data_IF_882168379485
#
_entry.id   IF_882168379485
#
_cell.length_a   1.000
_cell.length_b   1.000
_cell.length_c   1.000
_cell.angle_alpha   90.00
_cell.angle_beta   90.00
_cell.angle_gamma   90.00
#
_symmetry.space_group_name_H-M   'P 1'
#
loop_
_entity.id
_entity.type
_entity.pdbx_description
1 polymer ?
#
# COMPACT_ATOMS: atom_id res chain seq x y z
N UNK A 1 -6.35 2.08 3.97
CA UNK A 1 -6.93 2.22 4.99
C UNK A 1 -5.73 2.87 6.08
N UNK A 2 -5.57 4.00 6.53
CA UNK A 2 -4.51 4.56 7.16
C UNK A 2 -4.71 4.17 8.88
N UNK A 3 -4.01 3.53 9.63
CA UNK A 3 -4.39 3.01 10.95
C UNK A 3 -4.01 3.90 11.89
N UNK A 4 -3.08 4.90 11.65
CA UNK A 4 -2.78 6.13 11.79
C UNK A 4 -3.77 7.02 12.18
N UNK A 5 -4.78 7.15 11.40
CA UNK A 5 -6.31 7.79 11.57
C UNK A 5 -6.86 6.93 12.67
N UNK A 6 -7.07 5.87 12.81
CA UNK A 6 -7.46 5.11 14.02
C UNK A 6 -7.20 6.01 15.31
N UNK A 7 -5.50 6.48 15.60
CA UNK A 7 -5.97 7.09 16.67
C UNK A 7 -6.76 8.62 17.08
N UNK A 8 -6.99 9.10 15.97
CA UNK A 8 -8.16 10.10 16.17
C UNK A 8 -9.12 9.47 16.46
N UNK A 9 -9.55 8.76 15.52
CA UNK A 9 -11.11 8.14 15.76
C UNK A 9 -11.51 7.19 16.86
N UNK A 10 -10.24 6.91 17.41
CA UNK A 10 -10.54 6.38 19.30
C UNK A 10 -10.06 6.44 20.30
N UNK A 11 -9.61 8.05 19.80
CA UNK A 11 -9.66 9.06 21.06
C UNK A 11 -10.57 9.23 22.09
N UNK A 12 -10.26 9.07 23.17
CA UNK A 12 -11.70 8.84 24.54
C UNK A 12 -12.26 10.38 24.30
N UNK A 13 -11.73 11.50 23.57
CA UNK A 13 -12.66 12.76 23.96
C UNK A 13 -12.99 12.59 21.93
N UNK A 14 -13.00 12.42 21.38
CA UNK A 14 -13.58 12.11 19.93
C UNK A 14 -14.89 12.47 19.83
N UNK A 15 -15.04 13.08 19.62
CA UNK A 15 -17.03 12.37 19.23
C UNK A 15 -17.32 11.73 17.95
N UNK A 16 -16.12 10.80 17.38
CA UNK A 16 -16.81 10.10 16.66
C UNK A 16 -16.20 8.88 17.08
N UNK A 17 -15.41 8.45 18.25
CA UNK A 17 -15.43 7.21 18.96
C UNK A 17 -16.80 6.72 18.72
N UNK A 18 -16.16 4.88 18.96
CA UNK A 18 -17.27 3.78 18.56
C UNK A 18 -18.01 4.31 17.56
N UNK A 19 -18.11 5.13 17.00
CA UNK A 19 -19.46 5.27 15.65
C UNK A 19 -18.53 5.26 14.02
N UNK A 20 -17.28 4.29 14.46
CA UNK A 20 -16.57 3.95 13.02
C UNK A 20 -16.54 2.53 13.10
N UNK A 21 -16.83 1.60 11.80
CA UNK A 21 -16.51 0.15 11.78
C UNK A 21 -15.11 0.20 10.45
N UNK A 22 -14.54 -1.34 10.58
CA UNK A 22 -13.64 -1.08 9.71
C UNK A 22 -13.49 -2.61 9.09
N UNK A 23 -13.59 -2.90 7.74
CA UNK A 23 -14.14 -3.33 7.15
C UNK A 23 -12.75 -3.86 6.05
N UNK A 24 -12.94 -5.23 5.08
CA UNK A 24 -11.79 -5.22 3.63
C UNK A 24 -12.33 -4.53 3.14
N UNK A 25 -11.21 -3.72 2.15
CA UNK A 25 -11.48 -3.11 0.56
C UNK A 25 -12.57 -3.83 0.14
N UNK A 26 -13.56 -2.47 -0.56
CA UNK A 26 -14.88 -3.45 -1.51
C UNK A 26 -14.06 -4.18 -2.61
N UNK A 27 -14.94 -5.20 -3.10
CA UNK A 27 -14.56 -5.67 -4.28
C UNK A 27 -15.95 -5.60 -5.28
N UNK A 28 -15.85 -5.85 -6.80
CA UNK A 28 -16.50 -5.99 -7.77
C UNK A 28 -16.35 -7.48 -8.32
N UNK A 29 -17.80 -7.42 -8.54
CA UNK A 29 -17.58 -8.92 -9.61
C UNK A 29 -17.68 -8.88 -10.96
N UNK A 30 -16.77 -9.81 -11.02
CA UNK A 30 -16.45 -10.02 -12.44
C UNK A 30 -16.75 -11.13 -13.46
N UNK A 31 -16.77 -11.62 -14.73
CA UNK A 31 -17.13 -12.79 -15.43
C UNK A 31 -15.46 -13.49 -15.08
N UNK A 32 -15.33 -14.71 -14.70
CA UNK A 32 -14.63 -15.83 -14.79
C UNK A 32 -14.81 -16.64 -16.01
N UNK A 33 -14.20 -17.61 -16.15
CA UNK A 33 -14.07 -19.04 -16.77
C UNK A 33 -15.56 -19.78 -16.56
N UNK A 34 -16.16 -20.10 -17.79
CA UNK A 34 -17.35 -20.69 -17.62
C UNK A 34 -18.42 -20.01 -16.99
N UNK A 35 -18.50 -18.15 -16.96
CA UNK A 35 -19.46 -17.59 -16.93
C UNK A 35 -19.74 -17.71 -15.63
N UNK A 36 -19.00 -18.79 -14.51
CA UNK A 36 -18.63 -17.92 -12.62
C UNK A 36 -18.79 -16.56 -12.61
N UNK A 37 -19.46 -15.89 -11.72
CA UNK A 37 -18.93 -14.36 -11.51
C UNK A 37 -18.22 -14.53 -10.30
N UNK A 38 -16.78 -13.89 -10.34
CA UNK A 38 -15.76 -14.24 -9.51
C UNK A 38 -15.89 -12.79 -8.64
N UNK A 39 -15.76 -13.14 -7.25
CA UNK A 39 -15.58 -11.27 -6.78
C UNK A 39 -13.60 -10.80 -6.56
N UNK A 40 -13.74 -10.01 -7.75
CA UNK A 40 -12.12 -9.14 -7.77
C UNK A 40 -12.18 -8.07 -6.55
N UNK A 41 -11.53 -9.02 -5.40
CA UNK A 41 -11.11 -7.62 -4.67
C UNK A 41 -9.47 -7.84 -4.12
N UNK A 42 -9.02 -6.22 -4.43
CA UNK A 42 -7.64 -5.95 -4.46
C UNK A 42 -7.33 -4.64 -3.36
N UNK A 43 -6.57 -5.40 -2.41
CA UNK A 43 -6.04 -4.16 -1.31
C UNK A 43 -4.90 -3.15 -2.20
N UNK A 44 -5.02 -2.31 -1.69
CA UNK A 44 -3.85 -1.78 -2.06
C UNK A 44 -2.68 -1.52 -0.94
N UNK A 45 -1.42 -1.98 -0.62
CA UNK A 45 -0.67 -1.71 -0.09
C UNK A 45 -0.03 -0.01 0.10
N UNK A 46 -0.75 0.60 1.08
CA UNK A 46 0.13 1.78 1.09
C UNK A 46 1.63 1.97 1.86
N UNK A 47 2.32 2.08 0.87
CA UNK A 47 3.89 2.73 1.18
C UNK A 47 3.81 2.02 2.18
N UNK A 48 5.15 0.92 1.98
CA UNK A 48 6.14 0.71 3.38
C UNK A 48 7.47 1.56 3.51
N UNK A 49 6.97 2.22 4.67
CA UNK A 49 8.66 3.10 4.85
C UNK A 49 10.12 1.41 4.80
N UNK A 50 11.21 2.16 4.59
CA UNK A 50 12.00 1.31 4.40
C UNK A 50 12.96 2.48 4.42
N UNK A 51 14.32 2.50 5.26
CA UNK A 51 15.63 2.57 5.64
C UNK A 51 16.61 1.83 4.84
N UNK A 52 17.20 3.06 3.65
CA UNK A 52 18.25 2.89 2.79
C UNK A 52 19.39 3.32 3.07
N UNK A 53 21.13 2.69 3.47
CA UNK A 53 22.15 3.05 3.43
C UNK A 53 22.03 3.30 1.81
N UNK A 54 22.89 4.52 1.77
CA UNK A 54 23.61 5.06 0.60
C UNK A 54 24.86 4.30 0.39
N UNK A 55 24.84 3.92 -0.57
CA UNK A 55 26.30 3.34 -1.29
C UNK A 55 27.44 3.89 -1.38
N UNK A 56 27.23 5.56 -1.40
CA UNK A 56 28.29 6.25 -1.26
C UNK A 56 28.79 6.85 -0.07
N UNK A 57 28.00 6.29 1.14
CA UNK A 57 28.81 6.07 2.34
C UNK A 57 29.88 5.88 3.04
N UNK A 58 30.46 6.38 3.65
CA UNK A 58 31.92 6.36 4.28
C UNK A 58 31.76 5.81 5.64
N UNK A 59 30.60 5.68 6.01
CA UNK A 59 30.19 4.55 7.34
C UNK A 59 29.10 3.84 7.32
N UNK A 60 29.18 2.84 5.67
CA UNK A 60 28.57 2.12 6.47
C UNK A 60 27.55 1.02 7.14
N UNK A 61 28.85 0.20 7.97
CA UNK A 61 28.26 -0.27 8.92
C UNK A 61 27.52 0.16 9.70
N UNK A 62 28.09 0.95 10.60
CA UNK A 62 27.43 2.04 11.44
C UNK A 62 25.70 2.49 10.84
N UNK A 63 25.85 3.06 9.86
CA UNK A 63 24.53 3.34 9.15
C UNK A 63 23.68 1.60 9.28
N UNK A 64 23.92 0.57 8.72
CA UNK A 64 23.49 -0.63 8.94
C UNK A 64 22.62 -0.87 9.86
N UNK A 65 23.81 -0.98 11.36
CA UNK A 65 23.36 -0.24 12.59
C UNK A 65 21.92 0.00 12.90
N UNK A 66 22.38 1.46 12.31
CA UNK A 66 21.47 2.33 13.05
C UNK A 66 20.10 1.90 12.60
N UNK A 67 20.22 1.55 11.16
CA UNK A 67 19.01 1.08 10.23
C UNK A 67 18.65 -0.41 11.19
N UNK A 68 18.92 -0.97 11.39
CA UNK A 68 18.48 -2.28 11.93
C UNK A 68 18.00 -1.61 13.35
N UNK A 69 18.65 -1.32 14.17
CA UNK A 69 17.42 -0.89 15.19
C UNK A 69 16.63 0.03 15.60
N UNK A 70 16.69 1.11 14.21
CA UNK A 70 15.33 1.71 14.15
C UNK A 70 14.08 0.87 13.44
N UNK A 71 14.55 -0.49 12.65
CA UNK A 71 13.84 -1.49 12.35
C UNK A 71 13.62 -2.39 13.54
N UNK A 72 13.57 -2.43 14.78
CA UNK A 72 13.69 -3.53 16.08
C UNK A 72 12.49 -3.11 16.31
N UNK A 73 11.80 -4.42 16.62
CA UNK A 73 10.11 -4.29 16.66
C UNK A 73 9.90 -3.17 18.00
N UNK A 74 10.82 -3.23 19.03
CA UNK A 74 10.44 -2.57 20.19
C UNK A 74 10.66 -1.37 20.06
N UNK A 75 11.87 -0.98 19.53
CA UNK A 75 11.81 0.66 18.77
C UNK A 75 10.92 1.81 17.91
N UNK A 76 10.19 0.12 17.04
CA UNK A 76 9.08 0.87 16.40
C UNK A 76 7.81 1.52 16.90
N UNK A 77 7.95 -0.03 17.99
CA UNK A 77 6.57 -0.09 18.87
C UNK A 77 6.73 1.59 19.53
N UNK A 78 7.49 1.95 20.47
CA UNK A 78 8.00 3.12 20.63
C UNK A 78 6.96 3.93 19.63
N UNK A 79 8.06 4.12 18.88
CA UNK A 79 7.55 5.23 17.54
C UNK A 79 6.49 5.46 17.02
N UNK A 80 5.66 4.16 17.41
CA UNK A 80 4.36 3.99 16.94
C UNK A 80 2.96 4.59 18.04
N UNK A 81 3.56 4.78 19.34
CA UNK A 81 2.76 5.00 20.42
C UNK A 81 3.05 6.24 21.01
N UNK A 82 4.04 7.03 20.01
CA UNK A 82 4.08 8.35 20.33
C UNK A 82 2.77 9.16 19.55
N UNK A 83 2.39 10.50 20.27
CA UNK A 83 1.38 11.49 19.70
C UNK A 83 2.18 11.84 18.25
N UNK A 84 0.73 12.15 17.56
CA UNK A 84 1.03 12.62 15.96
C UNK A 84 2.12 11.30 15.08
N UNK A 85 2.48 10.06 15.54
CA UNK A 85 3.07 9.20 14.29
C UNK A 85 2.27 8.46 13.92
N UNK A 86 2.65 7.82 12.77
CA UNK A 86 1.98 6.56 12.08
C UNK A 86 1.96 5.48 12.48
N UNK A 87 1.28 4.65 12.10
CA UNK A 87 0.96 3.40 12.88
C UNK A 87 2.58 2.80 11.32
N UNK A 88 3.33 1.70 11.67
CA UNK A 88 4.58 1.11 10.79
C UNK A 88 3.70 -0.39 10.57
N UNK A 89 3.62 -0.63 9.78
CA UNK A 89 2.71 -2.57 9.92
C UNK A 89 3.70 -3.65 9.28
N UNK A 90 5.10 -3.04 9.72
CA UNK A 90 6.28 -4.01 8.68
C UNK A 90 6.59 -4.75 9.66
N UNK A 91 5.77 -5.47 10.54
CA UNK A 91 6.12 -6.60 11.07
C UNK A 91 5.06 -7.27 11.72
N UNK A 92 4.61 -8.38 11.99
CA UNK A 92 3.48 -9.36 11.78
C UNK A 92 3.42 -9.35 13.32
N UNK A 93 4.45 -9.20 14.92
CA UNK A 93 3.84 -8.25 15.79
C UNK A 93 3.57 -7.37 16.16
N UNK A 94 3.30 -6.39 15.04
CA UNK A 94 2.37 -5.57 15.02
C UNK A 94 1.06 -4.96 14.80
N UNK A 95 0.28 -6.12 14.11
CA UNK A 95 -0.79 -6.64 13.45
C UNK A 95 -1.74 -7.07 14.44
N UNK A 96 -2.69 -7.51 13.78
CA UNK A 96 -3.85 -8.49 14.60
C UNK A 96 -3.59 -8.72 16.01
N UNK A 97 -4.13 -10.45 16.36
CA UNK A 97 -4.23 -10.61 17.81
C UNK A 97 -2.50 -10.85 18.08
N UNK A 98 -1.55 -10.62 17.16
CA UNK A 98 -0.37 -10.93 17.64
C UNK A 98 0.35 -9.54 18.55
N UNK A 99 -0.19 -8.32 18.04
CA UNK A 99 0.08 -6.90 18.45
C UNK A 99 0.04 -7.00 20.15
N UNK A 100 1.21 -6.31 20.70
CA UNK A 100 1.03 -5.88 21.96
C UNK A 100 -0.03 -5.20 22.57
N UNK A 101 -0.62 -5.31 23.42
CA UNK A 101 -1.63 -4.64 23.82
C UNK A 101 -1.89 -2.45 23.57
N UNK A 102 -0.79 -2.31 23.92
CA UNK A 102 -0.64 -1.22 24.09
C UNK A 102 -1.52 -0.58 22.58
N UNK A 103 -0.85 -1.44 21.27
CA UNK A 103 -1.64 -1.03 20.41
C UNK A 103 -2.69 -1.76 20.20
N UNK A 104 -3.50 -2.52 20.39
CA UNK A 104 -4.57 -3.09 19.88
C UNK A 104 -5.49 -2.08 20.59
N UNK A 105 -4.82 -1.56 21.91
CA UNK A 105 -5.74 -0.64 22.67
C UNK A 105 -6.08 0.59 21.76
N UNK A 106 -4.93 1.21 21.48
CA UNK A 106 -4.86 2.13 21.00
C UNK A 106 -5.36 2.34 19.35
N UNK A 107 -5.55 1.35 18.65
CA UNK A 107 -5.81 0.99 17.23
C UNK A 107 -7.36 0.84 16.74
N UNK A 108 -7.42 -0.13 17.93
CA UNK A 108 -8.98 -0.71 18.17
C UNK A 108 -9.24 -2.03 17.22
N UNK A 109 -10.49 -1.90 16.30
CA UNK A 109 -10.44 -3.21 15.88
C UNK A 109 -9.91 -2.91 14.06
N UNK A 110 -9.48 -2.03 14.09
CA UNK A 110 -8.79 -1.70 12.92
C UNK A 110 -7.30 -2.81 12.32
N UNK A 111 -6.82 -3.06 13.85
CA UNK A 111 -5.52 -4.21 13.12
C UNK A 111 -5.83 -5.15 13.09
N UNK A 112 -7.51 -5.87 13.67
CA UNK A 112 -7.62 -7.24 12.97
C UNK A 112 -7.88 -7.52 11.73
N UNK A 113 -8.75 -6.25 10.84
CA UNK A 113 -8.91 -6.63 9.73
C UNK A 113 -7.46 -6.36 8.69
N UNK A 114 -6.53 -5.82 8.84
CA UNK A 114 -4.96 -5.69 8.44
C UNK A 114 -4.19 -6.71 7.71
N UNK A 115 -4.57 -8.03 8.60
CA UNK A 115 -4.23 -9.21 8.07
C UNK A 115 -5.26 -9.94 6.83
N UNK A 116 -6.10 -9.59 6.91
CA UNK A 116 -7.44 -10.05 5.66
C UNK A 116 -6.87 -9.15 4.53
N UNK A 117 -7.07 -7.65 4.99
CA UNK A 117 -6.63 -6.92 3.94
C UNK A 117 -5.22 -7.24 2.63
N UNK A 118 -4.70 -7.62 3.76
CA UNK A 118 -3.21 -8.19 3.37
C UNK A 118 -2.87 -9.36 2.64
N UNK A 119 -3.87 -10.43 2.64
CA UNK A 119 -4.03 -11.46 1.96
C UNK A 119 -4.49 -11.06 0.62
N UNK A 120 -4.98 -10.53 0.37
CA UNK A 120 -5.69 -9.82 -1.00
C UNK A 120 -4.43 -8.51 -1.79
N UNK A 121 -3.65 -8.17 -0.58
CA UNK A 121 -2.50 -7.08 -1.53
C UNK A 121 -2.40 -7.06 -2.67
N UNK A 122 -2.34 -5.96 -3.50
CA UNK A 122 -1.62 -6.22 -4.84
C UNK A 122 0.18 -5.65 -4.75
N UNK A 123 0.83 -6.06 -4.56
CA UNK A 123 2.46 -4.90 -5.31
C UNK A 123 2.44 -4.39 -5.45
N UNK A 124 2.99 -2.93 -5.11
CA UNK A 124 2.92 -1.16 -6.04
C UNK A 124 3.72 -1.44 -6.49
N UNK A 125 3.28 -1.20 -8.34
CA UNK A 125 3.98 -1.16 -9.29
C UNK A 125 5.61 -0.05 -9.07
N UNK A 126 5.84 -0.04 -7.79
CA UNK A 126 6.97 0.65 -7.54
C UNK A 126 8.47 -0.05 -7.94
N UNK A 127 8.50 -0.88 -8.50
CA UNK A 127 9.78 -2.25 -8.75
C UNK A 127 9.52 -2.35 -10.55
N UNK A 128 8.92 -1.43 -11.14
CA UNK A 128 8.65 -1.51 -12.30
C UNK A 128 10.19 -0.24 -12.69
N UNK A 129 10.50 -0.29 -13.85
CA UNK A 129 11.39 0.68 -14.24
C UNK A 129 10.33 1.89 -14.72
N UNK A 130 10.44 3.29 -14.11
CA UNK A 130 9.57 4.26 -14.39
C UNK A 130 8.59 4.42 -13.87
N UNK A 131 8.61 3.48 -12.85
CA UNK A 131 7.16 3.64 -12.20
C UNK A 131 6.39 5.36 -11.59
N UNK A 132 7.15 5.84 -11.12
CA UNK A 132 7.08 6.96 -10.97
C UNK A 132 6.27 7.46 -12.21
N UNK A 133 6.65 7.92 -13.62
CA UNK A 133 6.14 7.91 -14.25
C UNK A 133 4.80 7.73 -14.73
N UNK A 134 4.28 6.37 -14.78
CA UNK A 134 3.42 5.67 -15.07
C UNK A 134 2.17 6.11 -14.19
N UNK A 135 2.72 5.95 -12.74
CA UNK A 135 1.99 7.08 -11.78
C UNK A 135 1.21 8.34 -12.16
N UNK A 136 2.08 9.41 -12.20
CA UNK A 136 2.26 10.27 -12.37
C UNK A 136 1.35 10.71 -13.85
N UNK A 137 1.79 9.94 -15.27
CA UNK A 137 0.71 10.34 -16.27
C UNK A 137 -1.17 9.59 -15.37
N UNK A 138 -1.22 8.70 -14.92
CA UNK A 138 -2.48 8.16 -14.47
C UNK A 138 -3.01 9.21 -13.30
N UNK A 139 -2.39 9.66 -12.82
CA UNK A 139 -2.58 10.74 -11.20
C UNK A 139 -3.63 11.61 -12.39
N UNK A 140 -2.40 12.21 -13.07
CA UNK A 140 -2.99 13.72 -13.65
C UNK A 140 -3.99 13.72 -14.55
N UNK A 141 -4.33 12.26 -15.62
CA UNK A 141 -5.33 12.46 -16.09
C UNK A 141 -6.79 11.60 -15.76
N UNK A 142 -6.34 10.79 -14.71
CA UNK A 142 -7.37 10.90 -13.57
C UNK A 142 -8.27 12.41 -13.00
N UNK A 143 -7.43 12.97 -12.28
CA UNK A 143 -7.50 14.14 -11.73
C UNK A 143 -8.58 15.29 -12.87
N UNK A 144 -7.76 15.33 -14.22
CA UNK A 144 -8.96 16.00 -15.13
C UNK A 144 -9.93 15.40 -14.84
N UNK A 145 -10.17 13.83 -15.15
CA UNK A 145 -11.70 13.63 -15.52
C UNK A 145 -12.67 13.48 -14.32
N UNK A 146 -12.19 13.61 -12.90
CA UNK A 146 -12.52 13.51 -11.64
C UNK A 146 -12.97 15.77 -11.48
N UNK A 147 -12.26 16.65 -11.99
CA UNK A 147 -13.18 17.78 -12.24
C UNK A 147 -13.48 18.06 -13.26
N UNK A 148 -14.42 17.02 -13.96
CA UNK A 148 -14.90 17.15 -15.42
C UNK A 148 -14.17 18.15 -16.49
N UNK A 149 -12.73 18.08 -16.78
CA UNK A 149 -12.19 18.52 -17.69
C UNK A 149 -11.90 17.74 -18.92
N UNK A 150 -12.08 16.41 -18.48
CA UNK A 150 -11.75 14.99 -19.43
C UNK A 150 -12.86 14.59 -19.06
N UNK A 151 -12.86 13.78 -20.29
CA UNK A 151 -14.34 12.32 -19.94
C UNK A 151 -13.51 11.08 -19.61
N UNK A 152 -14.12 10.65 -18.68
CA UNK A 152 -13.37 9.65 -18.19
C UNK A 152 -12.97 8.31 -19.18
N UNK A 153 -13.35 7.78 -20.29
CA UNK A 153 -12.71 6.89 -21.52
C UNK A 153 -12.25 7.38 -22.06
N UNK A 154 -11.38 9.02 -22.30
CA UNK A 154 -10.73 9.68 -22.72
C UNK A 154 -9.59 9.67 -22.20
N UNK A 155 -9.55 10.08 -20.93
CA UNK A 155 -8.41 9.92 -19.57
C UNK A 155 -7.67 8.29 -19.48
N UNK A 156 -8.53 7.06 -19.68
CA UNK A 156 -7.95 6.17 -20.16
C UNK A 156 -7.29 6.01 -21.23
N UNK A 157 -7.81 6.10 -22.13
CA UNK A 157 -7.35 5.97 -23.56
C UNK A 157 -6.07 7.10 -23.20
N UNK A 158 -5.60 8.01 -23.17
CA UNK A 158 -4.81 9.01 -23.01
C UNK A 158 -3.25 8.43 -21.91
N UNK A 159 -4.01 8.02 -21.15
CA UNK A 159 -3.31 7.17 -19.89
C UNK A 159 -2.00 6.29 -20.35
N UNK A 160 -3.14 5.03 -21.12
CA UNK A 160 -2.43 4.03 -22.44
C UNK A 160 -1.94 4.27 -23.23
N UNK A 161 -1.59 5.38 -24.39
CA UNK A 161 -0.79 5.95 -25.01
C UNK A 161 0.69 6.47 -24.13
N UNK A 162 0.33 7.37 -23.44
CA UNK A 162 1.40 7.80 -22.49
C UNK A 162 2.31 6.56 -21.93
N UNK A 163 1.45 5.50 -21.26
CA UNK A 163 2.27 4.23 -20.91
C UNK A 163 2.56 3.61 -21.85
N UNK A 164 2.27 4.04 -23.17
CA UNK A 164 3.32 3.19 -24.47
C UNK A 164 4.45 3.79 -24.68
N UNK A 165 4.12 4.75 -24.45
CA UNK A 165 5.55 5.71 -25.08
C UNK A 165 6.59 5.93 -23.86
N UNK A 166 6.12 5.37 -22.61
CA UNK A 166 7.54 5.24 -21.60
C UNK A 166 8.01 3.84 -21.69
N UNK A 167 6.88 3.09 -21.72
CA UNK A 167 7.19 1.57 -22.14
C UNK A 167 8.00 1.24 -23.08
N UNK A 168 8.15 1.52 -24.38
CA UNK A 168 9.10 1.66 -25.08
C UNK A 168 9.89 2.83 -25.45
N UNK A 169 10.52 3.74 -24.65
CA UNK A 169 11.60 4.50 -23.87
C UNK A 169 12.53 3.71 -23.01
N UNK A 170 11.43 3.17 -22.03
CA UNK A 170 12.75 2.52 -21.20
C UNK A 170 13.06 1.27 -21.54
N UNK A 171 12.38 0.19 -22.37
CA UNK A 171 12.66 -0.69 -22.87
C UNK A 171 11.69 -2.00 -22.99
N UNK A 172 10.65 -2.19 -23.49
CA UNK A 172 9.46 -3.35 -23.43
C UNK A 172 9.75 -4.67 -23.29
N UNK A 173 11.23 -5.02 -23.45
CA UNK A 173 11.38 -6.42 -23.06
C UNK A 173 11.98 -6.78 -21.64
N UNK A 174 12.44 -5.24 -21.12
CA UNK A 174 12.65 -4.87 -19.72
C UNK A 174 11.57 -4.99 -18.77
N UNK A 175 10.64 -4.33 -19.29
CA UNK A 175 9.37 -4.14 -18.66
C UNK A 175 8.39 -5.68 -18.62
N UNK A 176 8.57 -6.32 -19.75
CA UNK A 176 7.87 -7.90 -19.69
C UNK A 176 8.75 -8.55 -18.58
N UNK A 177 9.88 -8.60 -18.95
CA UNK A 177 10.66 -8.73 -17.33
C UNK A 177 10.63 -8.73 -15.96
N UNK A 178 10.31 -7.48 -15.76
CA UNK A 178 9.85 -6.88 -14.73
C UNK A 178 8.56 -7.17 -14.03
N UNK A 179 7.74 -7.20 -14.69
CA UNK A 179 6.26 -7.04 -14.89
C UNK A 179 6.02 -9.06 -14.38
N UNK A 180 7.27 -9.89 -15.04
CA UNK A 180 6.76 -11.28 -14.77
C UNK A 180 7.55 -11.41 -13.39
N UNK A 181 8.56 -10.83 -12.60
CA UNK A 181 9.04 -10.88 -11.30
C UNK A 181 8.08 -10.30 -10.69
N UNK A 182 7.49 -9.03 -10.69
CA UNK A 182 6.32 -8.68 -10.18
C UNK A 182 4.98 -9.78 -9.94
N UNK A 183 4.39 -10.07 -10.85
CA UNK A 183 3.60 -11.08 -11.00
C UNK A 183 3.64 -12.16 -9.75
N UNK A 184 4.88 -12.70 -9.59
CA UNK A 184 5.35 -13.95 -8.66
C UNK A 184 4.83 -13.34 -7.18
N UNK A 185 4.74 -12.04 -7.23
CA UNK A 185 4.26 -11.65 -6.02
C UNK A 185 2.68 -11.08 -5.56
N UNK A 186 1.95 -11.32 -6.85
CA UNK A 186 0.27 -10.83 -6.57
C UNK A 186 0.11 -12.30 -5.87
N UNK A 187 -1.30 -11.85 -4.84
CA UNK A 187 -2.04 -12.76 -4.46
C UNK A 187 -2.76 -13.53 -5.65
N UNK A 188 -2.56 -15.14 -5.61
CA UNK A 188 -3.12 -16.46 -6.13
C UNK A 188 -4.02 -16.60 -5.61
N UNK A 189 -4.93 -15.91 -4.35
CA UNK A 189 -5.97 -16.40 -3.64
C UNK A 189 -7.09 -15.57 -4.45
N UNK A 190 -8.09 -16.07 -5.43
CA UNK A 190 -9.27 -15.61 -5.45
C UNK A 190 -10.08 -15.92 -4.24
N UNK A 191 -10.98 -14.90 -4.20
CA UNK A 191 -12.07 -14.61 -2.99
C UNK A 191 -13.35 -14.25 -3.67
#
# INVERSE_FOLDING_TARGET
NFPSFANLIQDPKAASRNKWETAPVPGWYVDGPEGKKILNRRSVNLASWCLAVSNHSKKRDLACCLAAYMADPWVLLEGMLQPATWHDMSRYCHVGFAAPAQLRDRRGPLLSYFEENASVLTPMVTGLIAATEYNVTLSKNLHAAMVGTMDPVKALETTEKQWEEITNRVGRQKQIEAWKELKKWYPTTII
#
